data_IF_349913390678
#
_entry.id   IF_349913390678
#
_cell.length_a   1.000
_cell.length_b   1.000
_cell.length_c   1.000
_cell.angle_alpha   90.00
_cell.angle_beta   90.00
_cell.angle_gamma   90.00
#
_symmetry.space_group_name_H-M   'P 1'
#
loop_
_entity.id
_entity.type
_entity.pdbx_description
1 polymer ?
#
# COMPACT_ATOMS: atom_id res chain seq x y z
N UNK A 1 3.30 23.35 29.13
CA UNK A 1 2.76 22.22 28.84
C UNK A 1 2.86 21.40 27.29
N UNK A 2 3.57 20.09 27.10
CA UNK A 2 3.37 19.59 25.84
C UNK A 2 2.12 18.80 25.61
N UNK A 3 1.74 18.82 24.74
CA UNK A 3 0.14 18.41 24.36
C UNK A 3 0.35 16.93 23.82
N UNK A 4 -0.60 15.87 25.10
CA UNK A 4 0.31 14.52 24.98
C UNK A 4 -0.34 13.86 23.52
N UNK A 5 0.75 13.30 22.75
CA UNK A 5 0.45 12.13 21.92
C UNK A 5 -0.96 12.48 21.79
N UNK A 6 -1.51 12.11 20.82
CA UNK A 6 -2.93 11.69 20.43
C UNK A 6 -2.75 10.49 19.69
N UNK A 7 -3.92 9.95 20.14
CA UNK A 7 -3.91 8.33 19.12
C UNK A 7 -4.18 8.57 17.64
N UNK A 8 -3.46 7.93 16.89
CA UNK A 8 -3.82 8.11 15.23
C UNK A 8 -5.34 7.77 15.19
N UNK A 9 -5.61 8.62 14.09
CA UNK A 9 -7.28 8.27 13.70
C UNK A 9 -7.11 6.94 13.15
N UNK A 10 -8.14 5.81 13.08
CA UNK A 10 -8.06 4.53 12.72
C UNK A 10 -7.36 4.48 10.79
N UNK A 11 -7.83 5.36 10.34
CA UNK A 11 -7.41 5.67 8.86
C UNK A 11 -5.88 5.67 8.96
N UNK A 12 -5.29 6.82 9.65
CA UNK A 12 -4.15 7.01 9.60
C UNK A 12 -3.25 6.15 10.02
N UNK A 13 -4.02 5.07 11.00
CA UNK A 13 -3.18 3.78 11.82
C UNK A 13 -3.02 2.54 10.77
N UNK A 14 -4.34 2.37 9.74
CA UNK A 14 -4.20 1.81 9.12
C UNK A 14 -3.88 1.89 7.80
N UNK A 15 -3.87 3.08 7.26
CA UNK A 15 -2.75 3.18 5.91
C UNK A 15 -1.50 3.19 6.78
N UNK A 16 -1.00 3.47 7.56
CA UNK A 16 0.64 3.03 8.25
C UNK A 16 0.73 1.76 8.43
N UNK A 17 0.00 0.68 8.68
CA UNK A 17 0.18 -0.73 8.16
C UNK A 17 0.21 -1.24 7.28
N UNK A 18 -0.13 -0.53 6.20
CA UNK A 18 -0.50 -0.94 4.65
C UNK A 18 1.24 -0.69 3.99
N UNK A 19 1.53 0.28 4.95
CA UNK A 19 3.22 0.94 4.22
C UNK A 19 3.91 0.56 4.96
N UNK A 20 5.05 -0.34 5.34
CA UNK A 20 5.78 -0.72 6.40
C UNK A 20 6.83 -0.10 5.40
N UNK A 21 7.18 -0.78 4.54
CA UNK A 21 8.65 -0.83 3.72
C UNK A 21 8.92 0.96 3.65
N UNK A 22 10.07 1.55 4.44
CA UNK A 22 10.55 2.89 4.47
C UNK A 22 10.41 3.52 2.64
N UNK A 23 11.34 2.74 1.64
CA UNK A 23 11.17 3.49 0.15
C UNK A 23 9.42 3.67 0.01
N UNK A 24 8.55 2.46 0.10
CA UNK A 24 7.08 2.49 -0.46
C UNK A 24 6.49 3.61 0.53
N UNK A 25 6.72 3.89 1.66
CA UNK A 25 6.13 4.79 2.15
C UNK A 25 6.58 6.44 2.11
N UNK A 26 7.49 6.35 1.55
CA UNK A 26 7.97 8.08 1.07
C UNK A 26 8.01 7.71 -0.29
N UNK A 27 7.71 6.80 -1.27
CA UNK A 27 6.90 7.44 -2.18
C UNK A 27 5.38 7.56 -2.36
N UNK A 28 4.49 7.22 -1.52
CA UNK A 28 3.72 7.48 -1.19
C UNK A 28 3.82 8.93 -0.63
N UNK A 29 4.22 9.77 0.50
CA UNK A 29 4.23 10.82 1.18
C UNK A 29 4.69 11.70 -0.07
N UNK A 30 5.43 11.35 -0.95
CA UNK A 30 5.73 12.33 -2.37
C UNK A 30 4.44 12.35 -3.19
N UNK A 31 4.12 10.99 -3.25
CA UNK A 31 2.90 10.78 -4.41
C UNK A 31 1.96 11.58 -4.30
N UNK A 32 1.32 11.54 -3.21
CA UNK A 32 -0.25 11.88 -2.97
C UNK A 32 -0.33 13.26 -3.11
N UNK A 33 0.47 14.10 -2.49
CA UNK A 33 0.53 15.39 -2.55
C UNK A 33 -0.05 15.64 -4.23
N UNK A 34 1.09 15.36 -5.16
CA UNK A 34 0.33 15.64 -6.62
C UNK A 34 -0.59 14.90 -7.47
N UNK A 35 -1.01 14.41 -6.98
CA UNK A 35 -2.04 13.62 -7.23
C UNK A 35 -3.16 14.31 -6.49
N UNK A 36 -3.48 14.48 -5.62
CA UNK A 36 -4.38 15.28 -5.25
C UNK A 36 -4.75 16.54 -6.19
N UNK A 37 -3.42 17.41 -5.98
CA UNK A 37 -3.35 18.55 -6.64
C UNK A 37 -3.57 18.53 -8.14
N UNK A 38 -3.11 17.55 -8.80
CA UNK A 38 -3.58 17.16 -10.45
C UNK A 38 -5.58 17.30 -10.55
N UNK A 39 -6.06 16.75 -9.51
CA UNK A 39 -7.57 16.27 -9.53
C UNK A 39 -7.80 17.88 -9.31
N UNK A 40 -7.79 18.28 -8.54
CA UNK A 40 -8.15 19.87 -8.15
C UNK A 40 -7.71 20.81 -9.18
N UNK A 41 -6.57 20.54 -10.21
CA UNK A 41 -6.67 21.32 -11.39
C UNK A 41 -7.17 21.64 -12.20
N UNK A 42 -7.79 19.66 -12.42
CA UNK A 42 -8.88 19.73 -13.32
C UNK A 42 -10.46 21.25 -13.32
N UNK A 43 -10.56 21.17 -12.48
CA UNK A 43 -11.68 21.81 -12.17
C UNK A 43 -11.04 23.57 -12.19
N UNK A 44 -9.73 23.57 -12.17
CA UNK A 44 -9.31 25.31 -12.86
C UNK A 44 -9.26 25.02 -14.49
N UNK A 45 -8.82 23.84 -14.76
CA UNK A 45 -9.09 24.01 -16.14
C UNK A 45 -10.25 23.89 -16.91
N UNK A 46 -11.14 23.52 -16.39
CA UNK A 46 -12.85 23.71 -16.73
C UNK A 46 -13.23 24.92 -16.96
N UNK A 47 -13.03 25.75 -15.85
CA UNK A 47 -13.18 27.67 -15.59
C UNK A 47 -12.64 28.39 -16.58
N UNK A 48 -11.16 28.05 -16.82
CA UNK A 48 -10.19 28.20 -17.77
C UNK A 48 -10.07 27.95 -19.56
N UNK A 49 -10.35 26.78 -19.74
CA UNK A 49 -9.77 26.06 -20.79
C UNK A 49 -8.47 26.04 -21.50
N UNK A 50 -7.81 26.23 -20.49
CA UNK A 50 -6.41 26.15 -20.34
C UNK A 50 -5.90 25.21 -20.61
N UNK A 51 -5.11 25.09 -21.95
CA UNK A 51 -4.42 23.94 -22.30
C UNK A 51 -3.06 23.38 -21.62
N UNK A 52 -2.06 24.74 -20.88
CA UNK A 52 -0.90 24.46 -20.24
C UNK A 52 -1.45 23.74 -18.61
N UNK A 53 -2.69 24.25 -17.80
CA UNK A 53 -3.47 24.01 -16.98
C UNK A 53 -3.46 22.36 -17.15
N UNK A 54 -4.59 22.15 -17.76
CA UNK A 54 -4.76 20.69 -18.28
C UNK A 54 -3.27 19.46 -18.44
N UNK A 55 -2.44 19.93 -19.13
CA UNK A 55 -1.07 19.05 -18.85
C UNK A 55 -0.61 19.45 -17.88
N UNK A 56 -0.56 20.38 -17.21
CA UNK A 56 0.09 20.62 -15.82
C UNK A 56 -0.85 19.47 -14.24
N UNK A 57 -1.87 19.54 -15.09
CA UNK A 57 -2.79 18.68 -13.97
C UNK A 57 -2.99 17.23 -14.30
N UNK A 58 -2.48 16.38 -15.25
CA UNK A 58 -2.97 15.42 -15.89
C UNK A 58 -0.92 14.67 -15.16
N UNK A 59 0.17 15.64 -15.93
CA UNK A 59 1.10 15.58 -15.11
C UNK A 59 1.49 14.99 -14.10
N UNK A 60 0.80 15.79 -13.05
CA UNK A 60 0.73 15.63 -11.99
C UNK A 60 -0.37 14.76 -11.11
N UNK A 61 -1.54 14.45 -11.68
CA UNK A 61 -1.80 12.84 -11.15
C UNK A 61 -1.07 11.66 -11.64
N UNK A 62 -0.88 11.98 -12.93
CA UNK A 62 -0.45 10.75 -13.48
C UNK A 62 1.14 10.32 -12.98
N UNK A 63 2.01 11.25 -12.51
CA UNK A 63 3.21 11.11 -12.08
C UNK A 63 3.12 10.99 -10.76
N UNK A 64 2.25 11.71 -9.76
CA UNK A 64 2.15 11.11 -8.20
C UNK A 64 1.51 9.37 -8.05
N UNK A 65 0.46 9.40 -9.23
CA UNK A 65 -0.53 8.18 -9.07
C UNK A 65 0.57 6.96 -9.38
N UNK A 66 1.81 7.21 -10.41
CA UNK A 66 2.93 6.57 -10.50
C UNK A 66 4.06 5.92 -9.70
N UNK A 67 4.28 7.15 -8.82
CA UNK A 67 5.16 6.84 -7.38
C UNK A 67 4.10 5.99 -6.41
N UNK A 68 3.00 5.79 -5.99
CA UNK A 68 2.11 5.39 -5.44
C UNK A 68 2.01 4.22 -5.80
N UNK A 69 2.07 3.96 -6.83
CA UNK A 69 1.53 2.12 -7.32
C UNK A 69 3.08 1.47 -7.54
N UNK A 70 4.25 2.62 -7.85
CA UNK A 70 5.56 1.68 -7.75
C UNK A 70 6.31 1.24 -5.75
N UNK A 71 5.19 2.25 -5.38
CA UNK A 71 5.59 1.98 -4.06
C UNK A 71 4.74 0.58 -3.53
N UNK A 72 3.62 0.55 -3.94
CA UNK A 72 2.66 -0.87 -3.53
C UNK A 72 3.63 -2.07 -4.18
N UNK A 73 4.09 -2.09 -5.57
CA UNK A 73 4.91 -2.86 -6.25
C UNK A 73 5.89 -3.06 -5.17
N UNK A 74 6.68 -2.20 -4.80
CA UNK A 74 7.87 -2.35 -3.77
C UNK A 74 7.09 -3.22 -2.81
N UNK A 75 6.18 -2.94 -2.29
CA UNK A 75 5.63 -3.27 -0.72
C UNK A 75 4.99 -4.62 -0.74
N UNK A 76 4.63 -5.22 -2.26
CA UNK A 76 4.44 -6.70 -2.52
C UNK A 76 2.49 -6.55 -2.27
N UNK A 77 1.59 -5.36 -2.09
CA UNK A 77 0.21 -4.59 -1.66
C UNK A 77 -0.23 -4.61 -2.90
N UNK A 78 -1.68 -4.67 -2.87
CA UNK A 78 -2.53 -3.94 -3.76
C UNK A 78 -2.87 -2.83 -3.41
N UNK A 79 -2.85 -1.66 -4.49
CA UNK A 79 -3.33 -0.25 -4.69
C UNK A 79 -4.88 -0.38 -4.03
N UNK A 80 -5.06 0.44 -2.92
CA UNK A 80 -6.45 0.87 -2.53
C UNK A 80 -7.97 0.56 -3.69
N UNK A 81 -7.95 1.00 -4.67
CA UNK A 81 -8.54 1.20 -5.45
C UNK A 81 -8.76 -0.26 -6.36
N UNK A 82 -7.65 -0.64 -6.15
CA UNK A 82 -7.92 -1.91 -7.06
C UNK A 82 -8.41 -3.25 -5.83
N UNK A 83 -8.15 -3.23 -4.56
CA UNK A 83 -8.43 -3.70 -3.89
C UNK A 83 -9.98 -3.74 -3.58
N UNK A 84 -10.60 -2.48 -3.78
CA UNK A 84 -12.03 -1.99 -3.73
C UNK A 84 -12.61 -2.77 -4.98
N UNK A 85 -11.91 -2.77 -6.10
CA UNK A 85 -12.42 -3.59 -7.10
C UNK A 85 -12.65 -4.93 -6.75
N UNK A 86 -11.37 -5.51 -6.68
CA UNK A 86 -11.18 -7.10 -6.42
C UNK A 86 -11.87 -7.73 -5.42
N UNK A 87 -12.14 -7.06 -4.50
CA UNK A 87 -13.34 -7.15 -3.10
C UNK A 87 -14.38 -6.99 -3.32
N UNK A 88 -14.97 -6.44 -4.44
CA UNK A 88 -16.27 -6.16 -5.23
C UNK A 88 -16.87 -7.33 -5.92
N UNK A 89 -15.55 -7.55 -6.37
CA UNK A 89 -15.72 -8.64 -7.85
C UNK A 89 -15.21 -10.45 -7.46
N UNK A 90 -14.94 -10.44 -5.57
CA UNK A 90 -14.72 -11.62 -5.10
C UNK A 90 -13.32 -12.25 -5.51
N UNK A 91 -12.35 -11.65 -6.02
CA UNK A 91 -10.92 -11.75 -6.60
C UNK A 91 -10.21 -11.96 -5.52
N UNK A 92 -9.12 -12.64 -5.70
CA UNK A 92 -8.16 -12.75 -4.63
C UNK A 92 -7.37 -11.36 -4.65
N UNK A 93 -6.74 -10.68 -3.81
CA UNK A 93 -6.26 -9.81 -3.39
C UNK A 93 -4.91 -9.59 -2.05
N UNK A 94 -4.26 -8.96 -2.18
CA UNK A 94 -3.19 -8.37 -0.95
C UNK A 94 -3.49 -7.02 -0.52
N UNK A 95 -3.88 -6.91 0.51
CA UNK A 95 -4.01 -5.57 1.28
C UNK A 95 -3.25 -5.22 2.45
N UNK A 96 -2.27 -6.23 2.85
CA UNK A 96 -1.29 -5.96 3.85
C UNK A 96 0.14 -6.97 3.89
N UNK A 97 1.07 -5.95 3.74
CA UNK A 97 2.54 -6.65 3.63
C UNK A 97 2.72 -8.14 4.17
N UNK A 98 3.08 -9.28 3.79
CA UNK A 98 3.85 -10.61 4.09
C UNK A 98 3.71 -10.09 5.95
N UNK A 99 3.77 -11.17 6.77
CA UNK A 99 4.35 -10.96 8.26
C UNK A 99 5.83 -11.61 8.06
N UNK A 100 6.37 -10.34 8.83
CA UNK A 100 7.91 -10.74 8.33
C UNK A 100 8.44 -12.02 9.16
N UNK A 101 7.96 -13.01 9.81
CA UNK A 101 7.95 -14.05 9.91
C UNK A 101 7.34 -15.00 9.61
N UNK A 102 6.43 -14.80 8.46
CA UNK A 102 5.48 -16.42 8.04
C UNK A 102 6.76 -16.65 6.87
N UNK A 103 7.45 -16.23 5.96
CA UNK A 103 8.02 -16.55 5.50
C UNK A 103 9.67 -17.36 6.25
N UNK A 104 9.78 -16.94 7.61
CA UNK A 104 10.74 -17.36 8.36
C UNK A 104 10.24 -19.03 8.43
N UNK A 105 9.16 -19.11 8.93
CA UNK A 105 8.12 -20.30 9.33
C UNK A 105 7.71 -21.22 8.36
N UNK A 106 7.40 -20.70 6.93
CA UNK A 106 7.70 -21.57 5.84
C UNK A 106 9.02 -21.93 5.49
N UNK A 107 9.85 -21.58 5.52
CA UNK A 107 11.65 -21.75 4.94
C UNK A 107 12.08 -22.98 5.96
N UNK A 108 11.82 -22.68 7.60
CA UNK A 108 12.27 -23.96 8.44
C UNK A 108 10.93 -25.19 8.21
N UNK A 109 9.96 -25.00 8.00
CA UNK A 109 9.67 -26.26 7.72
C UNK A 109 9.85 -27.23 6.39
N UNK A 110 10.56 -26.79 6.12
CA UNK A 110 11.39 -27.41 4.70
C UNK A 110 12.86 -28.23 5.10
N UNK A 111 13.25 -28.03 6.26
CA UNK A 111 14.51 -28.99 6.41
C UNK A 111 13.95 -29.77 8.01
N UNK A 112 13.32 -30.65 8.25
CA UNK A 112 13.82 -32.18 8.99
C UNK A 112 12.69 -33.36 8.25
N UNK A 113 13.06 -33.67 7.60
CA UNK A 113 12.28 -35.16 7.28
C UNK A 113 13.07 -36.30 7.60
N UNK A 114 14.07 -35.99 7.94
CA UNK A 114 14.95 -37.46 8.86
C UNK A 114 14.55 -38.18 9.83
N UNK A 115 13.50 -38.49 9.85
CA UNK A 115 12.95 -39.97 10.53
C UNK A 115 11.06 -39.84 10.39
N UNK A 116 10.42 -40.25 9.02
CA UNK A 116 9.29 -41.03 9.38
C UNK A 116 8.55 -41.76 10.00
N UNK A 117 8.85 -41.42 11.11
CA UNK A 117 7.83 -42.75 12.40
C UNK A 117 6.85 -41.65 13.21
N UNK A 118 6.11 -42.06 13.38
CA UNK A 118 4.81 -41.33 14.46
C UNK A 118 5.67 -41.38 16.09
N UNK A 119 5.67 -39.99 16.84
CA UNK A 119 6.04 -40.87 18.29
C UNK A 119 4.87 -40.92 18.80
N UNK A 120 5.34 -42.43 19.31
CA UNK A 120 4.28 -43.29 20.33
C UNK A 120 3.56 -42.16 21.41
N UNK A 121 2.46 -42.06 21.78
CA UNK A 121 1.92 -41.34 23.19
C UNK A 121 2.10 -42.28 24.33
N UNK A 122 3.01 -41.80 25.57
CA UNK A 122 2.85 -42.29 26.77
C UNK A 122 1.50 -42.36 27.03
N UNK A 123 0.99 -43.82 28.19
CA UNK A 123 -0.05 -43.93 28.84
C UNK A 123 0.14 -43.75 30.34
#
# INVERSE_FOLDING_TARGET
MVYPPQEPSPLIAHWVERHRHPLSFALHMVGIPPTILGVLLFSVYVGLLSAPVMALSLALFFGGYLLQFAGHVLEGTDPGEIVFFKKKLGMPYVEFPPARGAVATAASAGRDRTTGKPAAAPG
#
